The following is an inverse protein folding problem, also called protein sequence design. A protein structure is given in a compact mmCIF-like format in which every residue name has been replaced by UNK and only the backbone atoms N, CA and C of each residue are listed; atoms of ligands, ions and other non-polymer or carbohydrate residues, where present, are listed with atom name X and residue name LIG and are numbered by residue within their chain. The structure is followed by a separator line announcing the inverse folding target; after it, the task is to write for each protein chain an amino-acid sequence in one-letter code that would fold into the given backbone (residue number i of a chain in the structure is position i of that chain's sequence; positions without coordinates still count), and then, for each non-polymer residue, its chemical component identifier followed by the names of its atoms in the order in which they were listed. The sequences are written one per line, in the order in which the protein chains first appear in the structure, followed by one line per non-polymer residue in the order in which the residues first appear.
data_IF_669736757243
#
_entry.id   IF_669736757243
#
_cell.length_a   1.000
_cell.length_b   1.000
_cell.length_c   1.000
_cell.angle_alpha   90.00
_cell.angle_beta   90.00
_cell.angle_gamma   90.00
#
_symmetry.space_group_name_H-M   'P 1'
#
loop_
_entity.id
_entity.type
_entity.pdbx_description
1 polymer ?
#
# COMPACT_ATOMS: atom_id res chain seq x y z
N UNK A 1 -15.63 13.61 -16.64
CA UNK A 1 -16.17 14.49 -16.15
C UNK A 1 -16.32 15.85 -16.61
N UNK A 2 -15.43 15.89 -18.03
CA UNK A 2 -15.46 16.78 -18.90
C UNK A 2 -17.42 16.76 -19.77
N UNK A 3 -17.24 15.55 -20.11
CA UNK A 3 -18.40 15.01 -20.73
C UNK A 3 -19.46 15.98 -20.41
N UNK A 4 -19.78 15.97 -18.91
CA UNK A 4 -20.90 16.22 -18.16
C UNK A 4 -20.70 17.38 -17.79
N UNK A 5 -19.84 18.81 -18.08
CA UNK A 5 -19.68 19.75 -17.82
C UNK A 5 -18.60 20.33 -16.63
N UNK A 6 -18.55 19.15 -15.77
CA UNK A 6 -17.13 19.43 -14.85
C UNK A 6 -15.90 20.01 -15.77
N UNK A 7 -15.58 21.28 -15.29
CA UNK A 7 -14.16 21.39 -15.48
C UNK A 7 -12.85 21.87 -14.29
N UNK A 8 -11.91 21.35 -14.54
CA UNK A 8 -10.66 22.18 -13.93
C UNK A 8 -10.92 23.33 -13.35
N UNK A 9 -10.64 23.15 -11.67
CA UNK A 9 -10.60 24.54 -10.72
C UNK A 9 -12.24 24.98 -10.34
N UNK A 10 -13.45 23.79 -10.88
CA UNK A 10 -14.59 23.70 -10.11
C UNK A 10 -14.39 23.32 -8.47
N UNK A 11 -15.09 23.97 -7.79
CA UNK A 11 -15.37 23.79 -6.08
C UNK A 11 -16.49 23.07 -5.96
N UNK A 12 -17.17 21.80 -5.71
CA UNK A 12 -18.07 21.50 -5.31
C UNK A 12 -18.59 21.93 -4.04
N UNK A 13 -20.04 22.25 -4.19
CA UNK A 13 -20.34 23.17 -2.77
C UNK A 13 -21.70 22.50 -2.15
N UNK A 14 -22.37 21.76 -3.09
CA UNK A 14 -23.14 21.01 -3.18
C UNK A 14 -23.70 19.87 -3.88
N UNK A 15 -24.18 18.45 -3.88
CA UNK A 15 -25.06 17.35 -4.59
C UNK A 15 -26.30 16.94 -3.87
N UNK A 16 -27.31 17.11 -4.94
CA UNK A 16 -28.60 16.92 -4.36
C UNK A 16 -29.16 17.81 -3.51
N UNK A 17 -28.78 18.86 -3.47
CA UNK A 17 -28.89 20.07 -2.39
C UNK A 17 -28.41 19.57 -0.79
N UNK A 18 -27.26 18.79 -1.06
CA UNK A 18 -26.17 18.26 0.48
C UNK A 18 -25.03 18.92 0.10
N UNK A 19 -25.22 19.97 1.39
CA UNK A 19 -23.31 20.26 1.30
C UNK A 19 -22.66 19.26 1.45
N UNK A 20 -21.00 19.58 0.64
CA UNK A 20 -20.22 18.92 0.32
C UNK A 20 -18.85 19.77 0.82
N UNK A 21 -18.05 19.80 2.06
CA UNK A 21 -17.57 20.27 2.49
C UNK A 21 -15.57 19.18 2.51
N UNK A 22 -15.83 18.57 1.83
CA UNK A 22 -14.88 17.48 1.85
C UNK A 22 -14.55 16.63 0.40
N UNK A 23 -13.45 16.55 -0.18
CA UNK A 23 -14.09 15.27 -1.34
C UNK A 23 -13.94 13.73 -1.14
N UNK A 24 -13.64 13.14 0.35
CA UNK A 24 -14.43 11.98 0.91
C UNK A 24 -16.13 12.43 0.39
N UNK A 25 -16.75 12.97 0.67
CA UNK A 25 -18.17 13.13 0.96
C UNK A 25 -18.72 13.32 -0.24
N UNK A 26 -17.73 14.09 -1.65
CA UNK A 26 -18.40 13.61 -2.82
C UNK A 26 -18.11 12.08 -3.42
N UNK A 27 -17.02 11.57 -3.36
CA UNK A 27 -16.67 9.95 -3.11
C UNK A 27 -18.11 9.45 -2.78
N UNK A 28 -18.16 9.58 -2.12
CA UNK A 28 -19.31 8.32 -1.17
C UNK A 28 -20.68 8.48 -1.75
N UNK A 29 -21.12 9.73 -2.06
CA UNK A 29 -22.26 10.24 -2.65
C UNK A 29 -22.21 9.51 -4.39
N UNK A 30 -21.23 9.96 -5.07
CA UNK A 30 -21.23 9.34 -6.26
C UNK A 30 -21.26 8.04 -6.52
N UNK A 31 -20.22 7.14 -5.52
CA UNK A 31 -19.91 5.58 -5.36
C UNK A 31 -21.15 4.80 -5.47
N UNK A 32 -22.02 5.53 -4.24
CA UNK A 32 -23.74 5.22 -4.35
C UNK A 32 -24.85 5.48 -4.81
N UNK A 33 -24.25 6.14 -6.13
CA UNK A 33 -25.27 6.58 -7.02
C UNK A 33 -25.05 5.90 -8.31
N UNK A 34 -24.61 4.56 -9.14
CA UNK A 34 -24.05 4.42 -10.51
C UNK A 34 -25.51 4.89 -11.61
N UNK A 35 -24.92 5.33 -12.53
CA UNK A 35 -26.28 5.71 -13.19
C UNK A 35 -27.14 6.84 -13.22
N UNK A 36 -27.63 7.63 -11.65
CA UNK A 36 -28.31 8.33 -11.46
C UNK A 36 -28.04 9.29 -12.00
N UNK A 37 -29.09 10.57 -12.30
CA UNK A 37 -28.10 11.78 -12.15
C UNK A 37 -28.13 12.56 -10.92
N UNK A 38 -27.08 12.98 -10.97
CA UNK A 38 -26.74 14.03 -9.30
C UNK A 38 -26.68 15.33 -9.95
N UNK A 39 -27.37 16.28 -9.09
CA UNK A 39 -27.44 17.93 -9.39
C UNK A 39 -26.12 18.64 -8.71
N UNK A 40 -24.80 18.58 -9.26
CA UNK A 40 -23.92 19.41 -8.78
C UNK A 40 -23.77 20.82 -8.91
N UNK A 41 -23.62 21.60 -7.21
CA UNK A 41 -23.93 23.21 -7.28
C UNK A 41 -22.34 23.25 -7.80
N UNK A 42 -21.75 23.95 -7.97
CA UNK A 42 -20.17 24.25 -8.24
C UNK A 42 -20.17 25.59 -8.42
N UNK A 43 -18.61 26.24 -7.60
CA UNK A 43 -18.42 27.66 -8.33
C UNK A 43 -17.48 27.72 -8.99
N UNK A 44 -17.12 28.62 -9.80
CA UNK A 44 -16.85 28.95 -10.87
C UNK A 44 -16.35 30.92 -10.41
N UNK A 45 -14.93 30.92 -10.73
CA UNK A 45 -14.41 32.49 -11.09
C UNK A 45 -16.35 33.30 -11.83
N UNK A 46 -16.95 33.07 -12.12
CA UNK A 46 -18.14 33.55 -12.72
C UNK A 46 -19.23 33.78 -12.12
N UNK A 47 -19.34 32.76 -10.97
CA UNK A 47 -20.64 33.15 -9.75
C UNK A 47 -20.96 31.56 -9.75
N UNK A 48 -21.90 30.75 -8.91
CA UNK A 48 -22.51 29.84 -8.98
C UNK A 48 -23.14 28.75 -10.64
N UNK A 49 -22.80 27.55 -10.40
CA UNK A 49 -23.22 26.70 -11.56
C UNK A 49 -24.11 25.54 -11.36
N UNK A 50 -25.45 25.41 -11.71
CA UNK A 50 -26.14 23.91 -11.58
C UNK A 50 -25.70 22.81 -12.45
N UNK A 51 -25.04 21.59 -12.38
CA UNK A 51 -24.68 20.82 -13.21
C UNK A 51 -25.49 19.42 -13.00
N UNK A 52 -25.66 18.52 -14.10
CA UNK A 52 -26.26 17.28 -13.76
C UNK A 52 -25.21 16.26 -14.71
N UNK A 53 -24.56 15.75 -13.13
CA UNK A 53 -23.70 14.85 -13.99
C UNK A 53 -24.22 12.99 -13.68
N UNK A 54 -23.67 12.39 -14.42
CA UNK A 54 -24.61 10.82 -13.87
C UNK A 54 -23.45 10.28 -14.70
N UNK A 55 -22.95 9.48 -13.04
CA UNK A 55 -22.12 8.66 -12.80
C UNK A 55 -21.79 7.48 -13.62
N UNK A 56 -20.91 7.03 -14.32
CA UNK A 56 -20.68 5.75 -14.85
C UNK A 56 -20.66 4.61 -14.08
N UNK A 57 -21.50 3.71 -14.35
CA UNK A 57 -21.51 2.22 -13.28
C UNK A 57 -20.59 1.75 -13.76
N UNK A 58 -19.60 1.30 -12.94
CA UNK A 58 -18.42 0.33 -12.79
C UNK A 58 -18.29 -0.89 -11.82
N UNK A 59 -18.28 -2.11 -12.40
CA UNK A 59 -18.59 -2.95 -11.55
C UNK A 59 -16.67 -3.45 -10.70
N UNK A 60 -16.89 -3.13 -9.27
CA UNK A 60 -15.81 -3.27 -8.39
C UNK A 60 -15.78 -4.08 -7.40
N UNK A 61 -15.23 -5.51 -7.46
CA UNK A 61 -15.30 -6.08 -6.26
C UNK A 61 -16.89 -6.78 -6.11
N UNK A 62 -17.73 -6.91 -6.58
CA UNK A 62 -18.67 -7.75 -7.30
C UNK A 62 -20.39 -6.26 -6.70
N UNK A 63 -19.85 -5.33 -6.98
CA UNK A 63 -20.48 -4.58 -6.52
C UNK A 63 -20.63 -3.49 -7.78
N UNK A 64 -21.38 -2.78 -8.16
CA UNK A 64 -21.81 -1.53 -8.88
C UNK A 64 -22.01 -0.32 -8.27
N UNK A 65 -20.88 0.61 -8.55
CA UNK A 65 -20.45 1.48 -8.00
C UNK A 65 -20.78 2.38 -9.53
N UNK A 66 -20.95 3.85 -8.52
CA UNK A 66 -20.49 5.23 -9.65
C UNK A 66 -19.61 5.94 -10.00
N UNK A 67 -19.31 6.37 -10.76
CA UNK A 67 -17.61 7.34 -11.12
C UNK A 67 -17.75 8.02 -12.43
N UNK A 68 -17.68 9.35 -11.66
CA UNK A 68 -17.43 10.37 -12.79
C UNK A 68 -15.91 10.85 -13.51
N UNK A 69 -14.85 10.21 -12.96
CA UNK A 69 -13.45 10.84 -13.62
C UNK A 69 -12.94 11.99 -13.91
N UNK A 70 -13.39 12.16 -12.65
CA UNK A 70 -12.72 13.31 -11.97
C UNK A 70 -11.62 12.71 -10.37
N UNK A 71 -10.39 13.78 -10.07
CA UNK A 71 -9.50 13.85 -9.46
C UNK A 71 -10.11 15.16 -8.57
N UNK A 72 -9.49 15.39 -7.19
CA UNK A 72 -9.57 16.57 -6.68
C UNK A 72 -8.09 17.18 -7.08
N UNK A 73 -8.53 18.39 -7.49
CA UNK A 73 -7.40 19.26 -7.68
C UNK A 73 -6.24 19.01 -6.74
N UNK A 74 -4.53 18.56 -6.62
CA UNK A 74 -3.87 18.93 -5.77
C UNK A 74 -3.86 20.16 -5.34
N UNK A 75 -4.51 20.23 -3.74
CA UNK A 75 -4.45 21.61 -3.26
C UNK A 75 -2.75 21.95 -3.31
N UNK A 76 -2.13 23.22 -4.29
CA UNK A 76 -0.61 23.79 -3.60
C UNK A 76 -1.28 24.19 -2.13
N UNK A 77 -2.01 24.19 -1.65
CA UNK A 77 -2.03 24.64 -0.16
C UNK A 77 -1.63 23.67 0.79
N UNK A 78 0.04 23.47 1.24
CA UNK A 78 0.24 22.53 1.78
C UNK A 78 -0.38 22.14 2.58
N UNK A 79 -0.31 20.57 2.69
CA UNK A 79 -0.93 19.47 3.85
C UNK A 79 -0.08 20.11 5.29
N UNK A 80 0.32 20.92 5.12
CA UNK A 80 1.20 22.01 6.38
C UNK A 80 0.40 22.38 7.56
N UNK A 81 -1.18 22.57 7.21
CA UNK A 81 -1.79 22.89 8.28
C UNK A 81 -2.28 21.53 8.63
N UNK A 82 -2.21 20.53 8.24
CA UNK A 82 -2.96 19.07 9.25
C UNK A 82 -1.35 18.44 9.74
N UNK A 83 -0.21 18.50 9.36
CA UNK A 83 0.85 17.81 9.73
C UNK A 83 0.93 18.52 11.00
N UNK A 84 0.67 17.80 12.47
CA UNK A 84 1.11 17.90 14.01
C UNK A 84 2.68 17.57 14.08
N UNK A 85 3.56 18.21 14.34
CA UNK A 85 4.76 17.59 14.63
C UNK A 85 4.66 17.73 16.17
N UNK A 86 4.68 15.69 16.24
CA UNK A 86 4.74 15.43 17.57
C UNK A 86 6.19 15.08 17.92
N UNK A 87 7.22 15.79 19.20
CA UNK A 87 7.97 15.13 19.67
C UNK A 87 7.87 15.01 20.52
N UNK A 88 8.70 13.28 20.60
CA UNK A 88 8.72 13.04 22.18
C UNK A 88 10.40 12.98 22.70
N UNK A 89 10.27 12.51 24.25
CA UNK A 89 11.69 13.00 24.95
C UNK A 89 12.20 11.34 24.15
N UNK A 90 13.32 11.41 24.94
CA UNK A 90 14.52 10.05 24.50
C UNK A 90 13.88 8.56 24.73
N UNK A 91 12.61 8.50 25.97
CA UNK A 91 12.45 7.22 26.49
C UNK A 91 11.38 6.88 25.58
N UNK A 92 10.69 7.47 25.84
CA UNK A 92 8.77 7.80 24.50
C UNK A 92 9.15 7.57 23.18
N UNK A 93 10.46 8.08 22.47
CA UNK A 93 10.31 8.12 21.36
C UNK A 93 10.69 6.61 21.20
N UNK A 94 11.69 5.61 22.11
CA UNK A 94 12.49 4.45 21.78
C UNK A 94 11.31 3.30 22.17
N UNK A 95 10.25 4.11 23.29
CA UNK A 95 9.37 2.95 23.35
C UNK A 95 8.35 2.82 22.28
N UNK A 96 8.16 4.31 21.58
CA UNK A 96 7.03 4.06 20.23
C UNK A 96 7.86 3.57 19.20
N UNK A 97 9.26 3.30 19.08
CA UNK A 97 10.11 2.65 18.03
C UNK A 97 9.58 1.50 18.29
N UNK A 98 9.63 0.60 19.63
CA UNK A 98 9.85 -0.77 19.80
C UNK A 98 8.38 -0.84 19.46
N UNK A 99 7.11 -0.11 19.63
CA UNK A 99 5.69 -0.40 19.36
C UNK A 99 5.53 -0.67 17.76
N UNK A 100 6.01 0.51 17.45
CA UNK A 100 5.89 0.82 15.89
C UNK A 100 6.98 -0.75 15.01
N UNK A 101 7.91 -1.35 15.38
CA UNK A 101 8.57 -2.16 14.96
C UNK A 101 7.79 -3.41 15.08
N UNK A 102 7.32 -3.54 16.50
CA UNK A 102 6.09 -4.90 16.38
C UNK A 102 4.57 -4.72 15.49
N UNK A 103 4.33 -3.66 15.26
CA UNK A 103 3.13 -3.57 14.79
C UNK A 103 3.27 -4.09 13.04
N UNK A 104 4.21 -2.99 12.90
CA UNK A 104 4.85 -3.55 11.08
C UNK A 104 5.53 -4.90 11.10
N UNK A 105 5.94 -5.49 12.13
CA UNK A 105 6.64 -7.26 11.95
C UNK A 105 5.19 -7.75 12.13
N UNK A 106 4.40 -7.54 12.79
CA UNK A 106 2.61 -8.24 12.91
C UNK A 106 1.70 -8.33 11.48
N UNK A 107 2.04 -6.84 11.57
CA UNK A 107 1.73 -6.77 9.87
C UNK A 107 2.14 -7.10 8.58
N UNK A 108 3.68 -7.26 8.52
CA UNK A 108 4.45 -7.63 7.37
C UNK A 108 3.90 -9.26 7.33
N UNK A 109 3.60 -9.90 8.31
CA UNK A 109 3.54 -11.31 8.71
C UNK A 109 1.99 -12.19 8.61
N UNK A 110 0.89 -11.20 8.92
CA UNK A 110 -0.55 -11.10 8.42
C UNK A 110 -0.54 -10.81 6.82
N UNK A 111 0.18 -9.89 6.32
CA UNK A 111 0.17 -9.63 4.86
C UNK A 111 0.50 -11.17 4.33
N UNK A 112 1.58 -11.53 4.76
CA UNK A 112 2.56 -12.76 3.87
C UNK A 112 1.25 -14.19 4.12
N UNK A 113 0.87 -14.33 5.15
CA UNK A 113 0.00 -15.22 5.58
C UNK A 113 -1.56 -14.68 4.66
N UNK A 114 -1.76 -13.68 4.42
CA UNK A 114 -2.89 -13.42 3.15
C UNK A 114 -2.47 -13.94 1.98
N UNK A 115 -1.53 -13.46 1.76
CA UNK A 115 -0.95 -13.80 0.38
C UNK A 115 -1.03 -15.31 0.25
N UNK A 116 -1.06 -15.93 1.02
CA UNK A 116 -0.62 -17.75 0.72
C UNK A 116 -2.13 -18.08 0.93
N UNK A 117 -3.58 -17.58 1.30
CA UNK A 117 -4.73 -17.54 1.62
C UNK A 117 -5.40 -17.54 0.25
N UNK A 118 -4.78 -16.37 -0.68
CA UNK A 118 -5.10 -15.44 -1.81
C UNK A 118 -5.83 -14.14 -1.69
N UNK A 119 -5.84 -14.15 -0.80
CA UNK A 119 -7.05 -12.69 -0.35
C UNK A 119 -5.97 -11.51 -0.81
N UNK A 120 -5.19 -11.53 -0.75
CA UNK A 120 -4.50 -10.74 -1.54
C UNK A 120 -3.45 -11.19 -2.51
N UNK A 121 -3.37 -10.18 -3.49
CA UNK A 121 -3.03 -10.45 -5.03
C UNK A 121 -1.06 -10.76 -4.75
N UNK A 122 -0.42 -11.59 -5.55
CA UNK A 122 1.09 -11.74 -5.90
C UNK A 122 1.38 -10.56 -6.08
N UNK A 123 0.65 -9.47 -7.32
CA UNK A 123 1.28 -8.94 -7.70
C UNK A 123 1.48 -7.57 -6.95
N UNK A 124 0.74 -7.45 -5.83
CA UNK A 124 1.44 -6.72 -5.18
C UNK A 124 3.02 -6.39 -4.34
N UNK A 125 3.28 -8.02 -4.72
CA UNK A 125 4.98 -8.21 -4.40
C UNK A 125 5.91 -7.21 -5.18
N UNK A 126 6.34 -6.03 -4.09
CA UNK A 126 7.31 -5.24 -4.86
C UNK A 126 8.81 -5.93 -4.98
N UNK A 127 9.11 -5.72 -6.18
CA UNK A 127 10.88 -6.53 -6.71
C UNK A 127 11.86 -5.35 -6.03
N UNK A 128 13.20 -5.96 -6.35
CA UNK A 128 14.00 -4.39 -6.21
C UNK A 128 14.02 -3.30 -7.17
N UNK A 129 13.19 -3.38 -8.17
CA UNK A 129 13.30 -2.14 -9.20
C UNK A 129 12.08 -0.70 -8.59
N UNK A 130 11.16 -1.23 -7.80
CA UNK A 130 10.49 -0.73 -6.99
C UNK A 130 10.89 0.07 -5.68
N UNK A 131 11.26 -0.99 -5.19
CA UNK A 131 11.64 -0.58 -3.59
C UNK A 131 12.89 0.31 -4.26
N UNK A 132 13.77 0.30 -4.86
CA UNK A 132 14.87 1.31 -5.73
C UNK A 132 14.12 2.77 -5.87
N UNK A 133 13.14 2.46 -6.96
CA UNK A 133 12.15 3.66 -6.88
C UNK A 133 11.79 4.31 -5.52
N UNK A 134 10.84 3.71 -4.80
CA UNK A 134 10.54 4.47 -3.39
C UNK A 134 11.42 5.07 -2.81
N UNK A 135 12.74 4.06 -2.75
CA UNK A 135 13.93 4.34 -2.04
C UNK A 135 14.45 5.93 -2.38
N UNK A 136 13.98 6.40 -3.91
CA UNK A 136 14.37 7.69 -4.79
C UNK A 136 13.52 8.63 -4.25
N UNK A 137 12.23 8.25 -4.40
CA UNK A 137 11.02 9.07 -4.25
C UNK A 137 10.77 9.75 -2.66
N UNK A 138 11.33 8.54 -1.36
CA UNK A 138 11.72 9.09 -0.08
C UNK A 138 12.76 10.00 -0.37
N UNK A 139 13.53 9.71 -1.01
CA UNK A 139 14.78 11.37 -0.58
C UNK A 139 14.39 12.07 -0.89
N UNK A 140 13.98 12.44 -2.30
CA UNK A 140 13.02 13.29 -3.04
C UNK A 140 12.45 14.24 -2.02
N UNK A 141 11.70 13.41 -0.96
CA UNK A 141 11.04 14.25 -0.05
C UNK A 141 11.44 14.77 1.22
N UNK A 142 12.32 14.10 1.53
CA UNK A 142 13.55 14.95 2.47
C UNK A 142 13.75 13.54 3.28
N UNK A 143 14.90 13.95 4.35
CA UNK A 143 15.71 12.67 4.99
C UNK A 143 14.79 12.05 5.69
N UNK A 144 13.73 12.50 6.67
CA UNK A 144 12.84 11.86 7.46
C UNK A 144 11.64 11.15 6.50
N UNK A 145 11.72 10.96 5.77
CA UNK A 145 10.61 10.29 4.85
C UNK A 145 11.50 8.91 4.46
N UNK A 146 12.98 8.89 3.96
CA UNK A 146 14.14 7.92 3.81
C UNK A 146 14.44 7.43 5.20
N UNK A 147 14.58 7.63 6.43
CA UNK A 147 14.87 6.94 6.93
C UNK A 147 13.61 6.37 7.48
N UNK A 148 12.02 6.70 7.38
CA UNK A 148 10.97 5.94 7.85
C UNK A 148 11.04 4.79 6.75
N UNK A 149 11.50 5.07 5.40
CA UNK A 149 11.28 3.89 4.33
C UNK A 149 12.52 3.26 4.65
N UNK A 150 13.65 3.53 4.77
CA UNK A 150 14.94 2.40 5.37
C UNK A 150 14.67 1.64 6.71
N UNK A 151 14.04 2.56 7.12
CA UNK A 151 13.72 1.65 8.60
C UNK A 151 12.44 0.56 8.06
N UNK A 152 11.50 0.47 7.50
CA UNK A 152 10.47 0.12 6.72
C UNK A 152 11.03 -1.26 6.21
N UNK A 153 11.91 -0.71 5.40
CA UNK A 153 12.67 -2.30 4.40
C UNK A 153 13.55 -3.23 5.99
N UNK A 154 14.07 -2.57 6.31
CA UNK A 154 15.15 -3.53 7.52
C UNK A 154 14.04 -3.67 8.37
N UNK A 155 12.74 -3.57 8.59
CA UNK A 155 11.96 -4.53 9.68
C UNK A 155 11.15 -5.85 8.47
N UNK A 156 10.91 -5.32 7.68
CA UNK A 156 10.21 -6.14 6.45
C UNK A 156 11.44 -7.32 6.37
N UNK A 157 12.73 -6.87 5.89
CA UNK A 157 13.86 -7.82 5.79
C UNK A 157 13.92 -8.73 6.99
N UNK A 158 14.04 -8.27 8.10
CA UNK A 158 14.02 -8.86 9.13
C UNK A 158 13.03 -9.79 9.27
N UNK A 159 12.11 -9.23 9.26
CA UNK A 159 10.68 -10.47 9.27
C UNK A 159 10.78 -11.41 8.27
N UNK A 160 10.74 -11.09 6.83
CA UNK A 160 11.37 -12.14 5.62
C UNK A 160 12.50 -13.35 6.32
N UNK A 161 13.80 -12.85 7.15
CA UNK A 161 14.52 -13.72 7.28
C UNK A 161 14.64 -14.57 8.70
N UNK A 162 13.45 -14.16 9.35
CA UNK A 162 12.88 -15.43 9.95
C UNK A 162 12.28 -16.12 9.99
N UNK A 163 11.09 -16.33 8.63
CA UNK A 163 10.86 -17.13 7.99
C UNK A 163 11.34 -18.80 8.11
N UNK A 164 10.79 -19.55 8.09
CA UNK A 164 11.44 -21.13 8.05
C UNK A 164 11.64 -21.24 7.12
N UNK A 165 12.07 -20.78 6.06
CA UNK A 165 12.43 -21.00 4.58
C UNK A 165 14.35 -21.30 4.69
N UNK A 166 14.51 -22.75 4.47
CA UNK A 166 15.84 -23.10 4.20
C UNK A 166 16.68 -22.32 3.36
N UNK A 167 17.83 -21.87 3.72
CA UNK A 167 18.83 -20.70 3.58
C UNK A 167 18.61 -19.20 4.48
N UNK A 168 17.28 -18.67 4.62
CA UNK A 168 17.14 -18.18 5.60
C UNK A 168 17.41 -18.41 7.06
N UNK A 169 18.21 -17.46 8.04
CA UNK A 169 18.04 -17.28 9.18
C UNK A 169 17.21 -18.24 9.76
N UNK A 170 15.66 -17.94 9.38
CA UNK A 170 14.43 -18.77 10.69
C UNK A 170 14.51 -19.84 9.81
N UNK A 171 15.58 -20.61 8.89
CA UNK A 171 15.18 -21.77 8.74
C UNK A 171 16.42 -22.66 9.51
N UNK A 172 17.84 -22.25 9.40
CA UNK A 172 18.57 -22.66 10.31
C UNK A 172 17.79 -22.96 11.54
N UNK A 173 17.55 -21.83 12.51
CA UNK A 173 16.79 -22.29 13.48
C UNK A 173 15.95 -22.76 13.82
N UNK A 174 14.80 -23.22 12.80
CA UNK A 174 14.32 -24.10 12.28
C UNK A 174 14.70 -25.73 12.47
N UNK A 175 15.89 -25.79 11.83
CA UNK A 175 16.51 -27.05 11.86
C UNK A 175 17.43 -27.38 13.02
N UNK A 176 17.57 -26.54 14.12
CA UNK A 176 17.86 -26.65 15.68
C UNK A 176 16.70 -26.79 16.37
N UNK A 177 15.91 -26.38 16.05
CA UNK A 177 14.33 -26.63 16.98
C UNK A 177 14.17 -28.15 16.76
N UNK A 178 14.23 -28.73 15.16
CA UNK A 178 14.40 -29.80 15.17
C UNK A 178 15.24 -30.63 15.44
N UNK A 179 16.47 -30.50 15.85
CA UNK A 179 17.43 -31.34 16.30
C UNK A 179 16.87 -31.39 17.99
N UNK A 180 16.74 -30.63 18.49
CA UNK A 180 16.52 -30.36 19.68
C UNK A 180 15.27 -31.37 19.66
N UNK A 181 14.13 -31.51 19.32
CA UNK A 181 12.85 -32.08 19.72
C UNK A 181 13.25 -33.96 19.01
N UNK A 182 14.20 -34.23 18.09
CA UNK A 182 14.67 -35.10 17.89
C UNK A 182 15.96 -35.44 18.67
N UNK A 183 16.46 -34.92 19.24
CA UNK A 183 17.77 -35.35 20.61
C UNK A 183 18.64 -35.60 19.88
N UNK A 184 19.09 -35.21 18.27
CA UNK A 184 20.02 -36.19 17.60
C UNK A 184 20.40 -34.79 16.21
N UNK A 185 21.17 -34.99 16.04
CA UNK A 185 21.90 -33.91 14.97
C UNK A 185 20.99 -34.49 13.50
N UNK A 186 20.51 -33.71 12.71
CA UNK A 186 20.02 -33.31 11.12
C UNK A 186 20.95 -33.89 10.10
N UNK A 187 20.84 -35.10 9.03
CA UNK A 187 21.83 -35.95 8.51
C UNK A 187 22.01 -34.61 7.54
N UNK A 188 23.13 -34.46 7.06
CA UNK A 188 23.91 -33.47 6.09
C UNK A 188 22.88 -33.17 4.99
N UNK A 189 22.60 -34.62 4.38
CA UNK A 189 21.73 -34.80 3.00
C UNK A 189 20.60 -33.82 3.29
N UNK A 190 19.61 -34.27 4.63
CA UNK A 190 18.51 -33.33 4.65
C UNK A 190 18.90 -32.24 4.42
N UNK A 191 19.73 -31.50 5.35
CA UNK A 191 19.97 -29.99 5.30
C UNK A 191 20.40 -29.33 3.52
N UNK A 192 21.34 -30.06 3.45
CA UNK A 192 21.37 -29.55 1.34
C UNK A 192 20.27 -29.86 0.54
N UNK A 193 19.67 -31.06 0.94
CA UNK A 193 17.97 -30.71 0.06
C UNK A 193 17.17 -29.41 0.42
N UNK A 194 17.15 -29.05 1.69
CA UNK A 194 16.43 -28.26 2.13
C UNK A 194 16.93 -27.16 1.73
N UNK A 195 18.06 -26.78 1.69
CA UNK A 195 19.18 -25.48 0.97
C UNK A 195 19.00 -25.30 -0.30
N UNK A 196 18.69 -26.37 -1.17
CA UNK A 196 18.80 -26.44 -2.63
C UNK A 196 16.72 -26.10 -2.70
N UNK A 197 16.20 -26.75 -2.38
CA UNK A 197 14.47 -25.99 -2.09
C UNK A 197 14.69 -24.56 -2.03
N UNK A 198 15.24 -24.71 -0.88
CA UNK A 198 14.49 -22.96 -0.49
C UNK A 198 15.42 -21.98 -1.01
N UNK A 199 16.54 -22.04 -1.91
CA UNK A 199 17.60 -21.37 -2.86
C UNK A 199 16.80 -20.99 -3.81
N UNK A 200 15.66 -22.73 -4.52
CA UNK A 200 14.85 -22.65 -5.73
C UNK A 200 13.63 -21.88 -5.84
N UNK A 201 13.12 -21.86 -4.43
CA UNK A 201 11.83 -21.19 -3.73
C UNK A 201 12.65 -19.80 -4.26
N UNK A 202 13.23 -19.48 -3.41
CA UNK A 202 13.60 -17.85 -3.45
C UNK A 202 14.46 -17.43 -5.27
N UNK A 203 14.74 -18.09 -5.77
CA UNK A 203 15.21 -17.62 -6.96
C UNK A 203 13.85 -17.49 -7.49
N UNK A 204 12.95 -18.17 -7.99
CA UNK A 204 11.59 -18.59 -8.81
C UNK A 204 10.94 -17.05 -7.78
N UNK A 205 10.64 -16.47 -6.49
CA UNK A 205 10.08 -15.72 -6.25
C UNK A 205 10.83 -14.19 -6.64
N UNK A 206 12.32 -14.28 -6.59
CA UNK A 206 13.13 -13.19 -7.28
C UNK A 206 13.09 -12.91 -8.84
N UNK A 207 12.43 -13.92 -9.38
CA UNK A 207 12.46 -13.93 -10.95
C UNK A 207 10.94 -13.69 -11.04
N UNK A 208 9.89 -14.14 -10.20
CA UNK A 208 8.68 -13.51 -10.28
C UNK A 208 8.01 -12.08 -9.61
N UNK A 209 9.36 -11.40 -8.55
CA UNK A 209 8.94 -10.36 -8.46
C UNK A 209 9.58 -9.27 -9.41
N UNK A 210 10.75 -9.23 -10.09
CA UNK A 210 11.26 -8.83 -11.50
C UNK A 210 10.27 -8.87 -12.91
N UNK A 211 9.49 -9.87 -12.84
CA UNK A 211 8.72 -9.83 -13.59
C UNK A 211 7.31 -8.54 -13.19
N UNK A 212 7.38 -8.64 -12.18
CA UNK A 212 5.65 -8.09 -11.67
C UNK A 212 6.57 -6.38 -12.06
N UNK A 213 7.91 -6.30 -11.52
CA UNK A 213 8.69 -5.07 -11.80
C UNK A 213 8.49 -4.14 -12.93
N UNK A 214 8.54 -5.23 -13.97
CA UNK A 214 8.91 -5.08 -15.72
C UNK A 214 7.34 -4.67 -15.90
N UNK A 215 6.89 -5.21 -15.65
CA UNK A 215 5.21 -5.31 -16.15
C UNK A 215 4.54 -3.70 -15.62
N UNK A 216 4.98 -3.62 -14.39
CA UNK A 216 4.64 -2.19 -13.82
C UNK A 216 5.24 -0.82 -14.65
N UNK A 217 6.85 -1.27 -14.56
CA UNK A 217 7.09 0.16 -15.43
C UNK A 217 6.69 0.11 -17.21
N UNK A 218 6.23 -1.28 -17.72
CA UNK A 218 5.51 -1.16 -19.05
C UNK A 218 3.93 -0.73 -19.17
N UNK A 219 3.21 -0.93 -18.06
CA UNK A 219 1.61 -0.76 -17.87
C UNK A 219 1.36 0.89 -17.24
N UNK A 220 2.49 1.80 -16.69
CA UNK A 220 2.32 2.70 -15.80
C UNK A 220 2.68 4.16 -16.78
#
# INVERSE_FOLDING_TARGET
GEVAGLKQGDRVLAIDGQVVDRWPDVVVIVRSSPGKGLRFRVARAGGEEELTVVPAEVEERRHTIGRIGVAPAESDEPLREVRTRVSYDFLTAGAKAIEETWDKSVFSLVMLGKMLTGEVSWRNLSGPVTIADYAGQSAKLGLDYYLKFMALVSISLGVLNLLPIPVLDGGHLMYHMIEVVRRGPLSERAMEIGQQIGLSLLLALMAFAFFNDINRLLSG
#
